data_IF_564357821444
#
_entry.id   IF_564357821444
#
_cell.length_a   1.000
_cell.length_b   1.000
_cell.length_c   1.000
_cell.angle_alpha   90.00
_cell.angle_beta   90.00
_cell.angle_gamma   90.00
#
_symmetry.space_group_name_H-M   'P 1'
#
loop_
_entity.id
_entity.type
_entity.pdbx_description
1 polymer ?
#
# COMPACT_ATOMS: atom_id res chain seq x y z
N UNK A 1 -2.27 19.48 -0.60
CA UNK A 1 -2.31 18.20 -0.35
C UNK A 1 -2.18 17.58 -2.40
N UNK A 2 -1.41 16.53 -2.90
CA UNK A 2 -1.07 16.23 -3.56
C UNK A 2 -1.96 14.46 -3.84
N UNK A 3 -2.03 13.93 -4.99
CA UNK A 3 -2.05 12.56 -5.30
C UNK A 3 -0.97 11.82 -5.86
N UNK A 4 -0.43 11.24 -5.48
CA UNK A 4 0.93 11.20 -6.38
C UNK A 4 0.57 9.43 -6.99
N UNK A 5 1.29 9.04 -8.21
CA UNK A 5 0.67 7.71 -8.87
C UNK A 5 2.34 6.63 -8.77
N UNK A 6 2.06 5.70 -8.91
CA UNK A 6 3.07 4.86 -8.89
C UNK A 6 2.69 3.47 -9.10
N UNK A 7 3.38 2.80 -9.77
CA UNK A 7 2.84 1.35 -10.62
C UNK A 7 4.28 0.33 -10.10
N UNK A 8 3.58 -0.95 -9.40
CA UNK A 8 4.41 -2.01 -8.63
C UNK A 8 3.93 -3.07 -8.57
N UNK A 9 4.75 -3.97 -8.35
CA UNK A 9 4.58 -5.22 -8.55
C UNK A 9 4.72 -5.51 -6.60
N UNK A 10 3.50 -6.07 -5.80
CA UNK A 10 3.78 -6.59 -4.47
C UNK A 10 4.33 -7.75 -4.55
N UNK A 11 5.70 -7.83 -3.66
CA UNK A 11 6.10 -8.68 -3.22
C UNK A 11 6.31 -9.45 -2.16
N UNK A 12 5.40 -8.85 -1.35
CA UNK A 12 5.36 -9.72 0.25
C UNK A 12 4.23 -9.25 1.02
N UNK A 13 2.89 -9.51 1.23
CA UNK A 13 1.81 -9.30 2.04
C UNK A 13 2.26 -10.42 3.27
N UNK A 14 2.45 -9.05 4.47
CA UNK A 14 2.12 -9.75 5.78
C UNK A 14 0.96 -9.36 6.45
N UNK A 15 0.84 -10.15 7.26
CA UNK A 15 -0.37 -10.27 8.09
C UNK A 15 -0.40 -10.67 9.44
N UNK A 16 -0.55 -9.87 10.25
CA UNK A 16 0.07 -10.35 11.99
C UNK A 16 -0.96 -10.99 12.45
N UNK A 17 -2.37 -11.10 11.91
CA UNK A 17 -3.30 -12.38 12.00
C UNK A 17 -3.05 -13.24 11.54
N UNK A 18 -3.54 -14.53 12.00
CA UNK A 18 -3.14 -15.66 11.77
C UNK A 18 -4.30 -16.44 10.44
N UNK A 19 -5.06 -15.41 10.82
CA UNK A 19 -6.67 -15.66 9.19
C UNK A 19 -6.69 -14.74 8.73
N UNK A 20 -6.80 -14.78 7.86
CA UNK A 20 -7.68 -14.07 7.14
C UNK A 20 -8.67 -13.02 7.26
N UNK A 21 -8.67 -11.42 7.45
CA UNK A 21 -9.94 -10.79 8.21
C UNK A 21 -10.29 -10.19 7.20
N UNK A 22 -11.43 -10.87 6.42
CA UNK A 22 -12.38 -10.34 5.59
C UNK A 22 -13.37 -9.38 5.48
N UNK A 23 -13.24 -8.94 7.18
CA UNK A 23 -13.92 -8.05 7.41
C UNK A 23 -13.25 -6.61 8.42
N UNK A 24 -12.95 -5.34 8.30
CA UNK A 24 -12.75 -4.22 9.14
C UNK A 24 -13.30 -4.42 9.90
N UNK A 25 -12.49 -4.81 11.10
CA UNK A 25 -13.24 -4.41 12.68
C UNK A 25 -11.82 -3.47 12.87
N UNK A 26 -12.51 -2.16 13.06
CA UNK A 26 -12.11 -0.97 14.40
C UNK A 26 -11.84 -1.22 15.20
N UNK A 27 -10.46 -1.91 15.50
CA UNK A 27 -9.44 -1.78 17.00
C UNK A 27 -8.87 -0.87 17.39
N UNK A 28 -8.56 -0.25 17.93
CA UNK A 28 -7.49 0.70 18.05
C UNK A 28 -6.01 0.10 18.10
N UNK A 29 -5.57 1.01 16.93
CA UNK A 29 -4.43 1.59 16.59
C UNK A 29 -3.23 0.25 16.62
N UNK A 30 -3.22 -0.53 15.89
CA UNK A 30 -1.91 -1.51 15.98
C UNK A 30 -2.47 -1.14 14.42
N UNK A 31 -1.11 -1.53 13.39
CA UNK A 31 -1.21 -1.58 11.87
C UNK A 31 -0.93 -3.53 11.69
N UNK A 32 -2.02 -3.80 11.45
CA UNK A 32 -2.57 -5.42 11.30
C UNK A 32 -1.85 -5.78 9.36
N UNK A 33 -1.06 -5.28 8.94
CA UNK A 33 -1.08 -5.34 7.46
C UNK A 33 0.15 -4.62 7.00
N UNK A 34 1.32 -5.69 6.79
CA UNK A 34 2.64 -5.25 5.61
C UNK A 34 2.63 -5.29 4.39
N UNK A 35 2.55 -4.52 3.74
CA UNK A 35 2.49 -4.75 2.29
C UNK A 35 4.29 -3.91 1.78
N UNK A 36 4.66 -4.51 0.40
CA UNK A 36 6.15 -4.35 0.20
C UNK A 36 5.45 -4.44 -0.81
N UNK A 37 6.02 -3.47 -1.53
CA UNK A 37 6.16 -3.15 -3.31
C UNK A 37 7.48 -2.59 -3.79
N UNK A 38 7.99 -3.37 -5.06
CA UNK A 38 8.76 -3.31 -5.91
C UNK A 38 8.00 -2.32 -7.08
N UNK A 39 8.86 -0.98 -6.78
CA UNK A 39 8.25 0.36 -7.83
C UNK A 39 8.74 -0.07 -9.44
N UNK A 40 7.90 0.03 -10.59
CA UNK A 40 7.90 -0.21 -11.63
C UNK A 40 8.41 1.42 -12.42
N UNK A 41 7.52 2.19 -12.12
CA UNK A 41 7.18 3.60 -12.49
C UNK A 41 6.55 4.38 -11.13
N UNK A 42 6.72 5.45 -11.16
CA UNK A 42 6.76 6.11 -10.22
C UNK A 42 6.63 8.35 -10.35
N UNK A 43 5.36 8.28 -10.24
CA UNK A 43 6.06 10.20 -9.92
C UNK A 43 7.03 10.43 -9.52
N UNK A 44 7.58 11.99 -9.63
CA UNK A 44 9.32 12.19 -9.18
C UNK A 44 8.81 12.40 -7.49
N UNK A 45 7.87 12.52 -7.31
CA UNK A 45 7.31 12.82 -5.28
C UNK A 45 6.67 11.45 -5.07
N UNK A 46 6.26 10.74 -5.95
CA UNK A 46 6.24 9.21 -5.34
C UNK A 46 7.36 8.37 -4.02
N UNK A 47 6.27 7.83 -3.11
CA UNK A 47 6.87 7.00 -1.67
C UNK A 47 8.91 6.55 -1.97
N UNK A 48 8.70 6.18 -3.77
CA UNK A 48 10.19 5.07 -3.87
C UNK A 48 10.59 5.79 -5.05
N UNK A 49 11.50 5.30 -5.42
CA UNK A 49 11.63 5.63 -7.23
C UNK A 49 11.62 4.28 -7.84
N UNK A 50 11.51 4.43 -9.53
CA UNK A 50 11.42 3.01 -9.96
C UNK A 50 12.66 2.45 -9.70
N UNK A 51 12.58 1.12 -9.51
CA UNK A 51 13.64 0.24 -9.17
C UNK A 51 13.43 -0.24 -7.57
N UNK A 52 12.73 1.07 -6.57
CA UNK A 52 13.17 0.82 -5.62
C UNK A 52 11.75 0.40 -4.49
N UNK A 53 12.26 -0.24 -3.50
CA UNK A 53 11.19 -1.04 -2.38
C UNK A 53 10.36 0.01 -1.52
N UNK A 54 9.30 -0.23 -1.36
CA UNK A 54 8.51 0.60 -0.63
C UNK A 54 7.72 -0.32 0.09
N UNK A 55 7.55 0.19 1.35
CA UNK A 55 6.58 -0.59 2.63
C UNK A 55 5.42 -0.01 3.12
N UNK A 56 4.58 -0.29 3.22
CA UNK A 56 3.30 0.49 3.58
C UNK A 56 2.21 -0.33 4.65
N UNK A 57 1.98 -0.01 6.21
CA UNK A 57 1.26 -0.87 6.76
C UNK A 57 0.09 -0.04 7.03
N UNK A 58 -0.92 -0.89 7.09
CA UNK A 58 -2.18 -0.63 6.92
C UNK A 58 -2.83 -0.84 8.11
N UNK A 59 -3.97 -0.45 8.47
CA UNK A 59 -4.66 -1.25 9.46
C UNK A 59 -6.08 -1.73 9.06
N UNK A 60 -6.56 -1.84 7.96
CA UNK A 60 -7.33 -3.37 7.50
C UNK A 60 -6.90 -3.95 6.19
N UNK A 61 -7.09 -4.83 5.66
CA UNK A 61 -6.96 -4.99 3.89
C UNK A 61 -7.96 -4.61 3.59
N UNK A 62 -9.09 -4.98 3.89
CA UNK A 62 -10.61 -4.41 3.07
C UNK A 62 -10.91 -3.26 2.08
N UNK A 63 -10.06 -2.28 2.41
CA UNK A 63 -10.26 -1.25 0.97
C UNK A 63 -9.05 -1.02 -0.03
N UNK A 64 -8.00 -1.74 -0.39
CA UNK A 64 -7.12 -1.54 -0.66
C UNK A 64 -7.03 -2.86 -2.17
N UNK A 65 -7.11 -3.98 -1.38
CA UNK A 65 -7.33 -5.30 -1.79
C UNK A 65 -8.37 -6.46 -1.50
N UNK A 66 -9.01 -7.07 -2.49
CA UNK A 66 -10.16 -7.59 -2.41
C UNK A 66 -9.42 -8.83 -2.64
N UNK A 67 -8.63 -9.54 -2.03
CA UNK A 67 -8.28 -10.92 -2.03
C UNK A 67 -7.24 -11.03 -1.04
N UNK A 68 -7.24 -12.54 -1.04
CA UNK A 68 -6.75 -13.05 0.08
C UNK A 68 -4.86 -12.87 0.05
N UNK A 69 -4.58 -12.67 1.27
CA UNK A 69 -2.47 -12.33 1.20
C UNK A 69 -1.92 -12.81 0.39
N UNK A 70 -2.25 -14.13 0.06
CA UNK A 70 -1.14 -15.05 -0.68
C UNK A 70 -1.51 -15.40 -2.31
N UNK A 71 -2.24 -14.51 -2.67
CA UNK A 71 -2.72 -14.15 -4.13
C UNK A 71 -2.59 -12.88 -4.38
N UNK A 72 -1.97 -11.86 -3.47
CA UNK A 72 -1.40 -10.39 -4.19
C UNK A 72 0.03 -10.49 -4.24
N UNK A 73 0.59 -11.17 -3.87
CA UNK A 73 2.03 -11.26 -4.14
C UNK A 73 2.33 -11.61 -5.83
N UNK A 74 3.48 -10.98 -6.44
CA UNK A 74 3.55 -10.97 -7.96
C UNK A 74 2.83 -10.54 -8.48
N UNK A 75 1.26 -9.74 -7.96
CA UNK A 75 0.60 -9.05 -8.77
C UNK A 75 0.81 -7.41 -8.86
N UNK A 76 0.50 -7.13 -10.02
CA UNK A 76 0.28 -5.88 -10.53
C UNK A 76 -0.31 -4.66 -10.28
N UNK A 77 -0.25 -3.23 -9.84
CA UNK A 77 -1.08 -2.71 -9.36
C UNK A 77 -0.93 -1.34 -9.87
N UNK A 78 -1.66 -0.48 -10.09
CA UNK A 78 -1.62 0.87 -10.29
C UNK A 78 -2.16 1.73 -8.70
N UNK A 79 -0.77 2.23 -7.93
CA UNK A 79 -1.23 2.74 -7.02
C UNK A 79 -1.29 4.73 -6.88
N UNK A 80 -2.54 5.00 -6.24
CA UNK A 80 -2.54 6.48 -5.84
C UNK A 80 -2.52 6.39 -4.48
N UNK A 81 -1.43 7.85 -3.82
CA UNK A 81 -1.50 7.85 -2.85
C UNK A 81 -1.61 9.46 -2.20
N UNK A 82 -2.28 9.86 -1.16
CA UNK A 82 -2.69 11.14 -0.98
C UNK A 82 -0.85 11.45 -0.29
N UNK A 83 -0.25 12.89 -0.74
CA UNK A 83 0.39 13.34 0.11
C UNK A 83 0.33 14.63 0.07
N UNK A 84 0.32 15.26 1.58
CA UNK A 84 0.75 15.83 2.67
C UNK A 84 2.17 16.57 3.09
N UNK A 85 2.55 18.06 2.30
CA UNK A 85 3.51 18.37 2.83
C UNK A 85 3.53 19.29 4.03
N UNK A 86 4.31 18.84 5.05
CA UNK A 86 3.86 20.10 6.01
C UNK A 86 5.03 20.45 6.59
N UNK A 87 5.13 21.56 7.46
CA UNK A 87 6.34 22.15 7.93
C UNK A 87 7.42 20.96 8.97
N UNK A 88 6.86 20.04 9.15
CA UNK A 88 7.72 19.06 9.60
C UNK A 88 7.80 17.37 8.93
N UNK A 89 7.47 17.95 7.48
CA UNK A 89 7.95 17.08 6.77
C UNK A 89 6.56 16.47 5.60
N UNK A 90 7.11 15.20 4.86
CA UNK A 90 6.05 14.70 4.50
C UNK A 90 4.99 13.56 5.00
N UNK A 91 3.68 13.53 4.48
CA UNK A 91 2.85 12.93 5.53
C UNK A 91 2.39 12.16 3.95
N UNK A 92 2.60 10.71 4.08
CA UNK A 92 1.38 10.10 3.62
C UNK A 92 0.20 9.06 4.07
N UNK A 93 -0.90 9.38 3.19
CA UNK A 93 -2.44 9.24 3.31
C UNK A 93 -2.92 8.08 2.92
N UNK A 94 -3.74 8.24 2.70
CA UNK A 94 -4.75 7.00 2.07
C UNK A 94 -3.89 6.32 0.94
N UNK A 95 -4.18 5.39 0.74
CA UNK A 95 -3.81 4.57 -0.81
C UNK A 95 -4.43 3.33 -0.92
N UNK A 96 -4.87 3.71 -2.68
CA UNK A 96 -5.46 3.08 -3.36
C UNK A 96 -4.94 2.22 -3.93
N UNK A 97 -5.17 1.56 -4.58
CA UNK A 97 -4.77 0.14 -5.69
C UNK A 97 -5.70 -0.22 -6.52
N UNK A 98 -5.50 -0.23 -8.03
CA UNK A 98 -6.17 -0.79 -8.88
C UNK A 98 -5.75 -2.25 -9.31
N UNK A 99 -5.89 -3.17 -9.61
CA UNK A 99 -4.80 -4.23 -10.41
C UNK A 99 -4.67 -4.16 -12.49
N UNK A 100 -3.55 -3.68 -12.19
CA UNK A 100 -3.29 -3.86 -13.45
C UNK A 100 -3.14 -5.37 -14.65
N UNK A 101 -3.26 -5.51 -15.51
CA UNK A 101 -3.34 -6.82 -15.86
C UNK A 101 -1.84 -7.18 -16.95
#
# INVERSE_FOLDING_TARGET
>A
MSCEMFIGTIVSCETRFRTAVTRAIVVDVVANWAVTIEVEEADPDAPAPPGGRVSFLFHSPTQLFLAPAEELAGCRYRFTIDRTSTADGVRWGDLRATPIR
#
